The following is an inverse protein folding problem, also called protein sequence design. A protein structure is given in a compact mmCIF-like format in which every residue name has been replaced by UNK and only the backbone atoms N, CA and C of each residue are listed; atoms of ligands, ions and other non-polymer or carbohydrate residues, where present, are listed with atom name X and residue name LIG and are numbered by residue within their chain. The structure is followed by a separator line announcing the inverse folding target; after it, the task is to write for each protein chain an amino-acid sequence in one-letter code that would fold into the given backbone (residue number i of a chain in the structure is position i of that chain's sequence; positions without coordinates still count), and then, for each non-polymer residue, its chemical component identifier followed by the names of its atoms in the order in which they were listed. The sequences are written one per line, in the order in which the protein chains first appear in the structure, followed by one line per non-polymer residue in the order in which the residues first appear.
data_IF_248820303234
#
_entry.id   IF_248820303234
#
_cell.length_a   1.000
_cell.length_b   1.000
_cell.length_c   1.000
_cell.angle_alpha   90.00
_cell.angle_beta   90.00
_cell.angle_gamma   90.00
#
_symmetry.space_group_name_H-M   'P 1'
#
loop_
_entity.id
_entity.type
_entity.pdbx_description
1 polymer ?
#
# COMPACT_ATOMS: atom_id res chain seq x y z
N UNK A 1 -50.18 58.84 4.95
CA UNK A 1 -49.86 58.81 6.39
C UNK A 1 -48.55 59.08 6.61
N UNK A 2 -48.14 60.82 7.17
CA UNK A 2 -46.90 61.06 7.87
C UNK A 2 -47.03 60.60 9.36
N UNK A 3 -45.93 59.71 9.32
CA UNK A 3 -45.83 58.98 11.10
C UNK A 3 -45.04 60.11 11.51
N UNK A 4 -44.81 61.24 11.44
CA UNK A 4 -44.12 62.50 12.26
C UNK A 4 -45.11 63.23 13.75
N UNK A 5 -44.45 63.64 14.21
CA UNK A 5 -44.87 64.81 15.15
C UNK A 5 -44.83 66.24 14.58
N UNK A 6 -45.95 67.28 14.94
CA UNK A 6 -46.77 68.06 14.44
C UNK A 6 -46.92 68.96 15.28
N UNK A 7 -46.46 70.30 15.06
CA UNK A 7 -47.49 71.17 15.87
C UNK A 7 -49.16 71.73 15.76
N UNK A 8 -49.56 72.58 16.31
CA UNK A 8 -51.00 72.96 16.08
C UNK A 8 -51.32 73.27 14.92
N UNK A 9 -50.02 74.25 14.09
CA UNK A 9 -49.98 75.48 13.25
C UNK A 9 -49.62 74.30 11.87
N UNK A 10 -48.71 73.30 11.68
CA UNK A 10 -48.72 72.62 10.75
C UNK A 10 -50.25 71.76 10.43
N UNK A 11 -50.97 71.71 11.19
CA UNK A 11 -52.39 70.50 11.24
C UNK A 11 -53.30 71.63 9.91
N UNK A 12 -53.23 72.60 10.18
CA UNK A 12 -54.16 73.31 9.11
C UNK A 12 -53.33 73.47 7.87
N UNK A 13 -52.17 73.61 7.77
CA UNK A 13 -51.61 74.06 6.16
C UNK A 13 -50.57 73.25 5.57
N UNK A 14 -50.15 71.86 6.10
CA UNK A 14 -49.58 71.21 5.64
C UNK A 14 -49.99 69.73 5.85
N UNK A 15 -50.70 69.46 6.73
CA UNK A 15 -51.21 68.02 7.00
C UNK A 15 -53.17 68.00 7.02
N UNK A 16 -53.22 68.72 6.35
CA UNK A 16 -55.02 68.91 6.75
C UNK A 16 -55.71 67.41 5.79
N UNK A 17 -56.40 67.61 6.71
CA UNK A 17 -57.07 65.30 6.57
C UNK A 17 -56.45 64.59 6.66
N UNK A 18 -54.85 64.27 7.24
CA UNK A 18 -54.76 63.75 7.88
C UNK A 18 -55.21 63.16 9.49
N UNK A 19 -55.23 61.88 9.39
CA UNK A 19 -55.49 61.08 11.27
C UNK A 19 -54.65 61.84 11.87
N UNK A 20 -54.84 62.37 12.88
CA UNK A 20 -54.38 63.13 14.05
C UNK A 20 -54.53 61.84 15.46
N UNK A 21 -53.35 61.69 15.98
CA UNK A 21 -53.15 61.17 17.13
C UNK A 21 -52.87 61.74 18.41
N UNK A 22 -52.91 62.12 19.86
CA UNK A 22 -52.68 62.76 21.18
C UNK A 22 -51.74 62.02 21.09
N UNK A 23 -50.27 62.61 21.11
CA UNK A 23 -49.18 62.31 21.29
C UNK A 23 -49.05 61.21 22.46
N UNK A 24 -49.88 61.58 24.01
CA UNK A 24 -49.44 60.63 24.19
C UNK A 24 -49.95 58.88 24.45
N UNK A 25 -50.82 59.42 23.08
CA UNK A 25 -51.90 57.74 22.53
C UNK A 25 -50.61 57.67 21.87
N UNK A 26 -49.96 58.15 20.89
CA UNK A 26 -49.05 57.75 19.99
C UNK A 26 -47.87 56.80 20.42
N UNK A 27 -47.58 57.57 21.89
CA UNK A 27 -46.30 56.99 22.23
C UNK A 27 -47.00 55.83 22.97
N UNK A 28 -47.36 55.37 23.48
CA UNK A 28 -47.96 54.39 24.67
C UNK A 28 -48.25 53.35 23.01
N UNK A 29 -49.03 53.17 21.87
CA UNK A 29 -48.82 52.50 21.11
C UNK A 29 -47.29 52.24 20.85
N UNK A 30 -46.75 53.08 19.95
CA UNK A 30 -45.04 52.96 19.35
C UNK A 30 -44.28 52.08 20.64
N UNK A 31 -44.46 52.40 22.41
CA UNK A 31 -43.84 52.03 23.38
C UNK A 31 -43.82 50.29 23.28
N UNK A 32 -45.42 49.96 23.45
CA UNK A 32 -45.52 48.76 23.19
C UNK A 32 -45.22 47.76 22.38
N UNK A 33 -45.71 48.58 20.73
CA UNK A 33 -45.05 48.10 19.28
C UNK A 33 -43.58 48.04 19.54
N UNK A 34 -42.87 48.68 20.15
CA UNK A 34 -41.41 48.60 20.55
C UNK A 34 -40.77 47.25 21.63
N UNK A 35 -41.56 47.03 22.47
CA UNK A 35 -41.32 46.63 23.65
C UNK A 35 -41.70 44.92 22.99
N UNK A 36 -42.59 44.98 21.99
CA UNK A 36 -42.96 43.39 21.31
C UNK A 36 -41.78 43.00 20.85
N UNK A 37 -41.79 44.09 19.39
CA UNK A 37 -40.20 43.67 18.49
C UNK A 37 -39.43 43.65 19.08
N UNK A 38 -38.41 44.36 20.49
CA UNK A 38 -37.79 43.64 21.44
C UNK A 38 -37.44 42.39 21.58
N UNK A 39 -38.77 41.84 22.33
CA UNK A 39 -38.56 40.46 22.53
C UNK A 39 -38.65 40.00 21.20
N UNK A 40 -39.24 39.51 20.29
CA UNK A 40 -39.14 39.10 19.03
C UNK A 40 -37.79 39.34 18.45
N UNK A 41 -36.56 40.37 18.94
CA UNK A 41 -35.79 40.15 18.60
C UNK A 41 -34.46 39.54 19.19
N UNK A 42 -35.19 39.44 20.73
CA UNK A 42 -34.14 38.80 21.70
C UNK A 42 -34.41 37.14 21.51
N UNK A 43 -35.95 36.50 21.27
CA UNK A 43 -36.10 35.12 20.82
C UNK A 43 -35.12 35.04 19.52
N UNK A 44 -34.82 35.45 18.88
CA UNK A 44 -34.60 35.28 17.11
C UNK A 44 -32.71 34.70 18.26
N UNK A 45 -32.30 35.84 18.30
CA UNK A 45 -30.86 36.30 18.79
C UNK A 45 -30.34 34.76 20.12
N UNK A 46 -31.91 34.51 20.58
CA UNK A 46 -31.77 33.12 21.60
C UNK A 46 -31.59 32.00 20.94
N UNK A 47 -32.60 31.26 19.57
CA UNK A 47 -32.44 30.97 18.68
C UNK A 47 -31.20 30.42 17.98
N UNK A 48 -30.55 31.97 17.72
CA UNK A 48 -29.62 31.71 16.54
C UNK A 48 -28.35 31.50 17.50
N UNK A 49 -28.10 31.72 18.99
CA UNK A 49 -27.02 31.33 19.95
C UNK A 49 -26.85 29.63 19.56
N UNK A 50 -28.65 29.21 20.28
CA UNK A 50 -28.57 27.84 20.21
C UNK A 50 -27.60 27.01 18.85
N UNK A 51 -28.57 26.91 17.59
CA UNK A 51 -28.11 26.93 16.71
C UNK A 51 -26.38 26.97 16.31
N UNK A 52 -25.58 27.87 16.48
CA UNK A 52 -24.49 28.26 16.33
C UNK A 52 -24.16 26.52 17.42
N UNK A 53 -24.30 26.82 18.72
CA UNK A 53 -23.96 25.90 19.76
C UNK A 53 -23.77 24.39 19.15
N UNK A 54 -25.00 24.07 18.30
CA UNK A 54 -25.49 22.70 17.91
C UNK A 54 -23.95 22.72 16.78
N UNK A 55 -24.21 23.61 15.76
CA UNK A 55 -22.95 23.32 14.64
C UNK A 55 -21.87 23.16 15.09
N UNK A 56 -21.15 23.74 16.36
CA UNK A 56 -20.02 23.95 17.23
C UNK A 56 -20.01 22.37 17.63
N UNK A 57 -20.91 21.60 18.30
CA UNK A 57 -20.51 20.48 18.88
C UNK A 57 -20.44 19.26 17.59
N UNK A 58 -21.16 19.34 16.66
CA UNK A 58 -21.78 18.55 15.21
C UNK A 58 -19.85 18.51 14.63
N UNK A 59 -19.25 19.58 14.11
CA UNK A 59 -18.22 19.90 13.99
C UNK A 59 -16.90 19.43 15.09
N UNK A 60 -17.12 19.07 16.24
CA UNK A 60 -16.53 18.90 16.74
C UNK A 60 -16.01 17.38 16.75
N UNK A 61 -17.80 16.69 16.72
CA UNK A 61 -17.54 15.01 16.77
C UNK A 61 -17.08 14.66 15.46
N UNK A 62 -17.24 15.43 14.42
CA UNK A 62 -16.99 14.73 13.19
C UNK A 62 -15.53 14.75 13.13
N UNK A 63 -14.65 16.19 13.65
CA UNK A 63 -13.51 15.97 13.97
C UNK A 63 -12.59 14.85 14.21
N UNK A 64 -13.21 14.41 15.63
CA UNK A 64 -12.77 13.38 16.67
C UNK A 64 -13.13 12.15 15.63
N UNK A 65 -13.84 11.98 15.08
CA UNK A 65 -14.37 10.35 14.05
C UNK A 65 -13.46 10.75 12.38
N UNK A 66 -13.31 11.51 12.42
CA UNK A 66 -11.93 11.89 10.90
C UNK A 66 -10.85 11.07 11.83
N UNK A 67 -10.30 11.49 12.69
CA UNK A 67 -8.92 10.99 13.35
C UNK A 67 -9.04 9.92 13.86
N UNK A 68 -10.48 9.29 14.54
CA UNK A 68 -10.22 7.85 14.78
C UNK A 68 -10.13 7.17 13.71
N UNK A 69 -10.89 7.66 12.48
CA UNK A 69 -10.86 7.09 10.84
C UNK A 69 -9.16 6.72 10.61
N UNK A 70 -8.38 7.76 10.48
CA UNK A 70 -7.15 8.03 9.85
C UNK A 70 -6.59 7.35 10.80
N UNK A 71 -6.89 6.85 11.81
CA UNK A 71 -5.61 5.86 12.93
C UNK A 71 -6.13 4.49 12.84
N UNK A 72 -7.33 4.15 12.55
CA UNK A 72 -7.73 2.90 11.90
C UNK A 72 -7.26 2.41 10.92
N UNK A 73 -7.01 3.27 9.82
CA UNK A 73 -6.66 3.21 8.16
C UNK A 73 -5.19 2.91 8.60
N UNK A 74 -4.46 3.68 9.65
CA UNK A 74 -2.75 4.00 9.86
C UNK A 74 -2.13 2.35 10.12
N UNK A 75 -3.30 2.05 11.15
CA UNK A 75 -3.20 0.86 12.20
C UNK A 75 -3.53 -1.10 10.89
N UNK A 76 -4.74 -0.66 10.05
CA UNK A 76 -4.73 -1.62 9.09
C UNK A 76 -3.62 -1.74 8.30
N UNK A 77 -2.72 -0.70 7.78
CA UNK A 77 -1.71 -0.69 7.28
C UNK A 77 -0.33 -1.21 7.43
N UNK A 78 -0.31 -1.17 8.39
CA UNK A 78 0.59 -1.69 9.14
C UNK A 78 0.56 -3.00 9.42
N UNK A 79 -0.86 -3.70 9.71
CA UNK A 79 -0.80 -5.22 9.80
C UNK A 79 -0.67 -5.93 8.48
N UNK A 80 -1.65 -5.03 7.16
CA UNK A 80 -0.86 -5.49 5.64
C UNK A 80 0.90 -5.30 5.60
N UNK A 81 1.31 -4.83 5.77
CA UNK A 81 2.85 -4.83 5.98
C UNK A 81 3.48 -5.93 6.56
N UNK A 82 3.26 -5.61 7.45
CA UNK A 82 3.64 -7.20 8.14
C UNK A 82 3.04 -8.62 7.62
N UNK A 83 1.97 -8.20 7.32
CA UNK A 83 1.44 -9.52 6.75
C UNK A 83 2.60 -10.08 5.39
N UNK A 84 2.68 -8.92 4.60
CA UNK A 84 3.52 -9.36 3.33
C UNK A 84 5.08 -9.43 3.33
N UNK A 85 5.18 -8.88 4.67
CA UNK A 85 6.99 -9.05 4.98
C UNK A 85 6.68 -10.24 5.46
N UNK A 86 6.14 -11.11 6.54
CA UNK A 86 6.28 -12.55 6.59
C UNK A 86 5.85 -13.36 5.65
N UNK A 87 5.20 -12.89 4.83
CA UNK A 87 4.91 -13.59 3.31
C UNK A 87 6.02 -14.11 2.55
N UNK A 88 6.90 -12.80 2.38
CA UNK A 88 7.71 -12.74 1.67
C UNK A 88 8.91 -13.22 1.71
N UNK A 89 9.18 -13.35 3.25
CA UNK A 89 10.34 -14.18 4.34
C UNK A 89 10.07 -15.46 4.12
N UNK A 90 9.02 -16.03 4.24
CA UNK A 90 8.51 -17.45 3.99
C UNK A 90 8.92 -17.95 2.65
N UNK A 91 8.44 -17.15 1.60
CA UNK A 91 8.72 -17.36 0.28
C UNK A 91 9.96 -17.37 -0.13
N UNK A 92 10.70 -17.06 0.51
CA UNK A 92 12.51 -17.07 0.22
C UNK A 92 13.02 -17.66 1.05
N UNK A 93 12.54 -17.94 2.05
CA UNK A 93 13.24 -19.20 2.78
C UNK A 93 12.46 -20.74 2.03
N UNK A 94 11.31 -20.49 1.55
CA UNK A 94 11.19 -21.89 0.51
C UNK A 94 11.93 -22.29 -0.62
N UNK A 95 12.27 -21.04 -1.51
CA UNK A 95 13.21 -21.00 -2.54
C UNK A 95 14.23 -21.73 -2.06
N UNK A 96 15.17 -20.90 -0.87
CA UNK A 96 16.18 -21.32 -0.25
C UNK A 96 16.51 -22.87 -0.29
N UNK A 97 15.70 -23.24 0.37
CA UNK A 97 15.06 -24.87 0.42
C UNK A 97 15.17 -25.83 -0.22
N UNK A 98 14.64 -24.87 -1.25
CA UNK A 98 14.19 -25.60 -2.46
C UNK A 98 15.76 -25.84 -3.77
N UNK A 99 16.01 -24.88 -3.17
CA UNK A 99 17.47 -24.36 -3.75
C UNK A 99 19.11 -25.15 -3.23
N UNK A 100 19.39 -25.43 -2.17
CA UNK A 100 19.56 -26.27 -1.45
C UNK A 100 19.75 -27.97 -1.79
N UNK A 101 18.24 -28.58 -2.06
CA UNK A 101 18.25 -29.28 -2.11
C UNK A 101 18.58 -29.77 -3.64
N UNK A 102 17.99 -28.52 -4.73
CA UNK A 102 18.73 -29.38 -6.04
C UNK A 102 20.18 -29.39 -6.19
N UNK A 103 20.81 -28.13 -5.33
CA UNK A 103 22.43 -28.26 -5.24
C UNK A 103 22.87 -29.50 -4.74
N UNK A 104 22.21 -30.03 -3.88
CA UNK A 104 23.21 -31.32 -3.30
C UNK A 104 22.47 -31.98 -3.98
N UNK A 105 21.66 -32.43 -5.07
CA UNK A 105 21.95 -33.39 -5.77
C UNK A 105 21.97 -33.34 -7.12
N UNK A 106 21.98 -32.02 -7.52
CA UNK A 106 23.15 -32.16 -8.50
C UNK A 106 25.13 -31.99 -8.04
N UNK A 107 25.31 -31.66 -6.98
CA UNK A 107 26.87 -32.41 -6.30
C UNK A 107 26.55 -33.77 -6.14
N UNK A 108 25.79 -34.61 -5.50
CA UNK A 108 25.95 -36.17 -5.49
C UNK A 108 25.84 -36.46 -6.91
N UNK A 109 25.30 -35.76 -7.83
CA UNK A 109 25.84 -36.61 -8.95
C UNK A 109 26.87 -36.66 -9.61
N UNK A 110 27.60 -35.24 -9.55
CA UNK A 110 28.71 -34.93 -10.05
C UNK A 110 29.53 -36.09 -9.39
N UNK A 111 30.01 -36.06 -8.05
CA UNK A 111 30.66 -36.92 -7.61
C UNK A 111 30.17 -38.37 -7.59
N UNK A 112 29.65 -39.19 -8.17
CA UNK A 112 28.99 -39.95 -8.89
C UNK A 112 29.62 -39.92 -10.04
N UNK A 113 29.66 -39.49 -10.97
CA UNK A 113 30.38 -39.43 -12.40
C UNK A 113 32.12 -39.37 -11.58
N UNK A 114 32.44 -38.42 -10.92
CA UNK A 114 34.14 -38.29 -10.83
C UNK A 114 34.23 -39.57 -10.06
N UNK A 115 33.61 -40.49 -9.29
CA UNK A 115 33.79 -41.75 -8.74
C UNK A 115 34.42 -43.09 -9.89
N UNK A 116 33.15 -42.76 -10.80
CA UNK A 116 32.68 -43.85 -12.34
C UNK A 116 34.45 -43.37 -13.20
N UNK A 117 34.52 -42.38 -13.19
CA UNK A 117 35.62 -41.93 -14.16
C UNK A 117 36.67 -42.02 -13.23
N UNK A 118 37.20 -42.15 -12.17
CA UNK A 118 38.60 -42.62 -11.15
C UNK A 118 38.85 -44.23 -11.91
N UNK A 119 37.74 -44.52 -11.01
CA UNK A 119 37.55 -46.03 -11.22
C UNK A 119 37.72 -46.83 -12.50
N UNK A 120 37.13 -46.35 -13.84
CA UNK A 120 38.01 -46.43 -15.53
C UNK A 120 38.96 -46.17 -15.36
N UNK A 121 39.75 -45.00 -14.89
CA UNK A 121 41.31 -44.29 -15.07
C UNK A 121 41.87 -45.86 -14.27
N UNK A 122 41.61 -46.13 -13.35
CA UNK A 122 42.11 -46.88 -11.99
C UNK A 122 42.73 -48.01 -12.83
N UNK A 123 41.25 -48.52 -13.55
CA UNK A 123 41.18 -50.46 -13.97
C UNK A 123 41.40 -50.22 -15.11
N UNK A 124 41.66 -49.28 -15.85
CA UNK A 124 42.43 -49.34 -17.83
C UNK A 124 44.09 -48.69 -17.52
N UNK A 125 44.20 -47.91 -16.88
CA UNK A 125 45.45 -47.43 -17.36
C UNK A 125 46.83 -48.47 -16.56
N UNK A 126 46.84 -49.09 -16.12
CA UNK A 126 47.66 -50.55 -15.56
C UNK A 126 47.53 -51.31 -16.73
N UNK A 127 46.34 -51.74 -17.08
CA UNK A 127 45.77 -52.82 -18.34
C UNK A 127 46.43 -52.18 -19.27
N UNK A 128 46.21 -50.79 -20.03
CA UNK A 128 46.83 -49.91 -21.12
C UNK A 128 47.99 -50.12 -20.98
N UNK A 129 49.15 -49.52 -19.78
CA UNK A 129 50.25 -48.83 -19.75
C UNK A 129 51.19 -50.25 -20.10
N UNK A 130 51.03 -52.04 -19.75
CA UNK A 130 51.25 -52.99 -19.63
C UNK A 130 51.22 -53.76 -20.82
N UNK A 131 49.91 -53.43 -21.44
CA UNK A 131 49.62 -54.02 -23.08
C UNK A 131 50.41 -54.24 -23.97
N UNK A 132 50.91 -55.32 -24.79
CA UNK A 132 51.52 -55.40 -26.02
C UNK A 132 50.37 -55.32 -26.91
N UNK A 133 49.41 -55.58 -26.30
CA UNK A 133 48.40 -56.38 -27.59
C UNK A 133 47.47 -54.93 -27.95
N UNK A 134 47.91 -54.53 -29.22
CA UNK A 134 47.21 -53.33 -29.72
C UNK A 134 45.57 -53.82 -29.93
N UNK A 135 44.81 -54.82 -30.10
CA UNK A 135 43.09 -54.79 -30.23
C UNK A 135 43.10 -54.55 -28.97
N UNK A 136 43.69 -55.23 -27.89
CA UNK A 136 43.53 -55.14 -26.49
C UNK A 136 43.37 -53.06 -26.02
N UNK A 137 44.76 -52.52 -26.53
CA UNK A 137 44.57 -50.98 -26.17
C UNK A 137 43.87 -50.28 -27.06
N UNK A 138 43.19 -50.76 -28.43
CA UNK A 138 42.16 -50.20 -29.25
C UNK A 138 41.04 -50.08 -28.31
N UNK A 139 40.70 -51.05 -27.89
CA UNK A 139 39.07 -51.76 -27.24
C UNK A 139 39.16 -50.39 -25.78
N UNK A 140 40.22 -50.79 -24.75
CA UNK A 140 40.45 -49.94 -23.55
C UNK A 140 40.10 -48.22 -23.99
N UNK A 141 40.80 -47.86 -24.89
CA UNK A 141 40.96 -46.22 -25.35
C UNK A 141 39.72 -46.42 -26.05
N UNK A 142 39.07 -47.10 -26.85
CA UNK A 142 37.60 -46.68 -27.21
C UNK A 142 36.80 -46.58 -26.16
N UNK A 143 36.48 -47.34 -24.85
CA UNK A 143 35.59 -46.92 -23.62
C UNK A 143 35.95 -46.17 -23.12
N UNK A 144 37.46 -45.75 -22.73
CA UNK A 144 37.73 -44.75 -22.31
C UNK A 144 36.96 -42.81 -23.11
N UNK A 145 37.33 -42.89 -24.16
CA UNK A 145 36.70 -41.85 -24.87
C UNK A 145 35.18 -41.70 -24.76
N UNK A 146 34.32 -43.15 -24.82
CA UNK A 146 33.32 -42.88 -24.61
C UNK A 146 32.94 -42.48 -23.02
N UNK A 147 33.54 -42.84 -22.37
CA UNK A 147 33.48 -42.68 -20.84
C UNK A 147 33.83 -40.88 -20.51
N UNK A 148 34.56 -40.27 -21.59
CA UNK A 148 34.88 -39.08 -21.45
C UNK A 148 33.99 -38.47 -21.93
N UNK A 149 32.83 -38.71 -23.04
CA UNK A 149 32.26 -38.01 -23.85
C UNK A 149 30.90 -38.01 -22.88
N UNK A 150 30.58 -39.04 -22.71
CA UNK A 150 29.46 -38.80 -21.35
C UNK A 150 29.92 -38.04 -20.43
N UNK A 151 30.76 -38.04 -19.63
CA UNK A 151 31.22 -37.33 -18.67
C UNK A 151 31.31 -35.84 -19.09
N UNK A 152 31.79 -35.40 -20.47
CA UNK A 152 31.30 -34.18 -20.88
C UNK A 152 30.16 -33.59 -20.86
N UNK A 153 29.03 -34.64 -21.67
CA UNK A 153 28.04 -34.12 -21.88
C UNK A 153 26.95 -33.61 -20.67
N UNK A 154 27.55 -34.60 -19.73
CA UNK A 154 26.44 -34.57 -18.38
C UNK A 154 27.46 -33.04 -17.41
N UNK A 155 28.30 -32.74 -17.32
CA UNK A 155 29.30 -31.46 -16.98
C UNK A 155 28.65 -30.22 -17.79
N UNK A 156 28.43 -30.24 -19.23
CA UNK A 156 27.78 -29.49 -20.02
C UNK A 156 26.39 -28.81 -19.90
N UNK A 157 25.61 -30.10 -19.83
CA UNK A 157 24.40 -29.85 -18.69
C UNK A 157 24.00 -28.93 -17.79
N UNK A 158 24.81 -28.94 -16.48
CA UNK A 158 25.41 -28.56 -15.17
C UNK A 158 25.72 -27.32 -15.56
N UNK A 159 26.37 -26.99 -16.43
CA UNK A 159 27.10 -25.72 -16.59
C UNK A 159 25.23 -24.79 -17.70
N UNK A 160 24.42 -25.39 -17.95
CA UNK A 160 23.48 -24.52 -18.43
C UNK A 160 22.83 -24.20 -17.34
N UNK A 161 22.57 -25.13 -16.26
CA UNK A 161 21.56 -25.04 -15.13
C UNK A 161 22.29 -23.93 -14.66
N UNK A 162 23.44 -24.12 -14.28
CA UNK A 162 23.97 -22.73 -13.43
C UNK A 162 24.19 -21.31 -14.07
N UNK A 163 23.95 -21.12 -15.07
CA UNK A 163 23.91 -20.33 -16.36
C UNK A 163 22.62 -19.33 -16.04
N UNK A 164 21.33 -20.20 -16.18
CA UNK A 164 20.04 -19.41 -16.67
C UNK A 164 19.63 -19.48 -15.17
N UNK A 165 20.28 -19.36 -14.17
CA UNK A 165 19.22 -19.48 -12.71
C UNK A 165 19.62 -18.32 -12.13
N UNK A 166 20.47 -17.04 -12.14
CA UNK A 166 21.01 -15.92 -11.69
C UNK A 166 20.14 -15.18 -12.13
N UNK A 167 19.66 -14.44 -13.97
CA UNK A 167 19.37 -13.41 -14.25
C UNK A 167 17.70 -13.28 -13.98
N UNK A 168 17.53 -14.72 -14.24
CA UNK A 168 15.56 -14.39 -14.32
C UNK A 168 15.28 -14.37 -12.66
N UNK A 169 15.96 -14.84 -11.98
CA UNK A 169 15.34 -14.92 -10.64
C UNK A 169 15.45 -13.40 -9.83
N UNK A 170 16.70 -13.23 -10.13
CA UNK A 170 16.66 -11.47 -9.85
C UNK A 170 15.76 -10.65 -10.29
N UNK A 171 15.55 -10.97 -11.40
CA UNK A 171 14.43 -10.07 -12.93
C UNK A 171 12.86 -10.27 -11.73
N UNK A 172 12.57 -11.59 -11.59
CA UNK A 172 11.67 -11.50 -10.93
C UNK A 172 11.24 -11.03 -9.43
N UNK A 173 12.67 -11.32 -8.80
CA UNK A 173 12.46 -10.48 -7.19
C UNK A 173 12.86 -9.04 -7.45
N UNK A 174 13.25 -8.29 -8.18
CA UNK A 174 12.73 -6.98 -9.03
C UNK A 174 11.58 -6.22 -8.98
N UNK A 175 10.64 -7.12 -10.24
CA UNK A 175 9.65 -6.97 -10.49
C UNK A 175 8.29 -6.83 -8.94
N UNK A 176 9.52 -7.95 -8.43
CA UNK A 176 7.92 -8.10 -7.16
C UNK A 176 8.59 -6.73 -6.02
N UNK A 177 9.76 -6.13 -5.80
CA UNK A 177 10.22 -5.12 -5.20
C UNK A 177 9.82 -3.78 -5.89
N UNK A 178 10.14 -3.59 -7.28
CA UNK A 178 9.21 -2.26 -7.57
C UNK A 178 7.55 -2.33 -7.56
N UNK A 179 7.08 -3.33 -7.30
CA UNK A 179 5.66 -3.58 -7.41
C UNK A 179 4.88 -3.09 -5.86
N UNK A 180 5.99 -3.28 -4.85
CA UNK A 180 5.92 -2.66 -3.65
C UNK A 180 6.12 -1.30 -3.42
N UNK A 181 6.85 -0.94 -4.21
CA UNK A 181 7.45 0.40 -4.54
C UNK A 181 6.44 1.84 -4.99
N UNK A 182 5.68 0.98 -5.86
CA UNK A 182 4.55 1.69 -6.56
C UNK A 182 3.12 1.39 -5.44
N UNK A 183 3.30 1.45 -4.49
CA UNK A 183 2.28 1.00 -3.64
C UNK A 183 2.56 1.86 -2.12
N UNK A 184 3.49 2.24 -2.38
CA UNK A 184 4.70 3.31 -1.31
C UNK A 184 3.60 5.33 -1.71
N UNK A 185 3.56 5.32 -3.18
CA UNK A 185 3.01 6.52 -3.39
C UNK A 185 1.07 6.91 -3.66
#
# INVERSE_FOLDING_TARGET
MCDTLVCALCIGNTHNGHVLVEISKGFNIRKEKFKSSQKKIEDKIGNLIKIKNEMTEVNMKDSAKYKDLIQGIEAQNVKVKNAADKYTDHLKSELNKKWRALQTEEIEKLEEVIVSLQGLLSSNVEDIVLSNDVEKLFIESSKLSCALNIAETNLGSISFLSGQISPNIMGSLQVVSNAVDEVKD
#
